data_IF_446582438918
#
_entry.id   IF_446582438918
#
_cell.length_a   1.000
_cell.length_b   1.000
_cell.length_c   1.000
_cell.angle_alpha   90.00
_cell.angle_beta   90.00
_cell.angle_gamma   90.00
#
_symmetry.space_group_name_H-M   'P 1'
#
loop_
_entity.id
_entity.type
_entity.pdbx_description
1 polymer ?
#
# COMPACT_ATOMS: atom_id res chain seq x y z
N UNK A 1 -47.18 29.93 -44.68
CA UNK A 1 -46.21 29.95 -44.50
C UNK A 1 -45.29 30.44 -43.17
N UNK A 2 -45.51 29.30 -42.30
CA UNK A 2 -44.89 30.13 -40.94
C UNK A 2 -43.53 29.54 -40.85
N UNK A 3 -42.61 30.93 -40.67
CA UNK A 3 -41.52 30.83 -40.69
C UNK A 3 -40.72 30.37 -38.82
N UNK A 4 -40.04 29.33 -39.33
CA UNK A 4 -39.65 29.26 -37.72
C UNK A 4 -38.56 30.14 -37.01
N UNK A 5 -38.96 30.75 -35.62
CA UNK A 5 -37.46 31.02 -34.93
C UNK A 5 -36.99 30.18 -34.11
N UNK A 6 -35.33 29.92 -34.19
CA UNK A 6 -34.84 29.84 -34.08
C UNK A 6 -33.99 30.18 -32.43
N UNK A 7 -34.78 29.00 -31.50
CA UNK A 7 -34.54 29.98 -29.84
C UNK A 7 -32.88 29.55 -29.80
N UNK A 8 -31.90 29.82 -29.65
CA UNK A 8 -30.70 29.23 -29.20
C UNK A 8 -30.76 29.32 -27.60
N UNK A 9 -30.62 28.11 -27.32
CA UNK A 9 -30.63 27.65 -25.89
C UNK A 9 -28.73 27.55 -25.31
N UNK A 10 -28.28 28.80 -24.99
CA UNK A 10 -27.17 28.76 -24.52
C UNK A 10 -26.99 27.37 -23.40
N UNK A 11 -26.23 26.86 -23.68
CA UNK A 11 -25.96 25.42 -22.44
C UNK A 11 -24.73 25.96 -21.80
N UNK A 12 -24.96 26.60 -20.27
CA UNK A 12 -23.96 26.85 -19.44
C UNK A 12 -23.44 25.54 -19.02
N UNK A 13 -22.28 25.47 -19.32
CA UNK A 13 -21.59 24.18 -18.80
C UNK A 13 -20.82 24.87 -17.52
N UNK A 14 -21.32 24.45 -16.23
CA UNK A 14 -20.98 24.71 -14.78
C UNK A 14 -19.83 23.37 -14.87
N UNK A 15 -18.32 24.38 -14.74
CA UNK A 15 -17.32 23.68 -14.66
C UNK A 15 -16.86 23.67 -13.53
N UNK A 16 -17.72 22.12 -12.65
CA UNK A 16 -17.54 21.69 -10.91
C UNK A 16 -15.90 22.15 -10.87
N UNK A 17 -14.98 22.73 -10.12
CA UNK A 17 -14.00 22.91 -10.14
C UNK A 17 -13.70 21.98 -8.60
N UNK A 18 -12.92 20.75 -8.87
CA UNK A 18 -12.62 20.32 -7.87
C UNK A 18 -11.80 20.57 -6.97
N UNK A 19 -11.91 21.18 -5.83
CA UNK A 19 -11.04 21.79 -4.99
C UNK A 19 -9.98 21.29 -4.61
N UNK A 20 -8.33 21.80 -4.76
CA UNK A 20 -7.17 21.66 -4.20
C UNK A 20 -7.11 20.69 -2.71
N UNK A 21 -7.03 20.10 -3.37
CA UNK A 21 -7.22 19.19 -1.30
C UNK A 21 -6.05 19.82 -0.86
N UNK A 22 -6.01 20.59 0.62
CA UNK A 22 -4.65 21.00 1.62
C UNK A 22 -3.65 20.21 1.49
N UNK A 23 -2.64 19.77 0.25
CA UNK A 23 -1.91 18.94 1.31
C UNK A 23 -0.91 19.03 2.14
N UNK A 24 -0.80 20.72 3.10
CA UNK A 24 -0.03 20.25 4.39
C UNK A 24 -1.06 19.32 5.40
N UNK A 25 -1.88 18.88 5.08
CA UNK A 25 -2.57 17.75 5.98
C UNK A 25 -2.29 16.41 5.51
N UNK A 26 -1.65 16.08 4.42
CA UNK A 26 -0.88 14.58 4.12
C UNK A 26 0.24 14.42 5.08
N UNK A 27 -0.30 13.03 4.87
CA UNK A 27 1.14 11.80 5.52
C UNK A 27 1.55 11.27 4.86
N UNK A 28 3.17 10.99 5.39
CA UNK A 28 3.93 10.37 4.73
C UNK A 28 3.93 8.97 4.96
N UNK A 29 3.84 7.66 3.83
CA UNK A 29 4.20 6.51 3.73
C UNK A 29 4.86 6.32 3.68
N UNK A 30 6.28 5.50 4.87
CA UNK A 30 6.89 5.07 4.50
C UNK A 30 7.13 3.22 4.30
N UNK A 31 7.49 2.59 3.69
CA UNK A 31 7.31 0.83 3.35
C UNK A 31 8.89 0.82 3.35
N UNK A 32 9.07 -0.38 3.98
CA UNK A 32 10.13 -1.32 3.99
C UNK A 32 9.85 -2.84 3.45
N UNK A 33 10.24 -3.07 2.20
CA UNK A 33 10.14 -3.92 2.26
C UNK A 33 10.79 -5.27 1.44
N UNK A 34 10.69 -6.41 2.40
CA UNK A 34 11.61 -7.19 1.88
C UNK A 34 11.35 -8.68 1.02
N UNK A 35 12.14 -8.74 -0.02
CA UNK A 35 12.30 -9.69 -0.72
C UNK A 35 12.64 -10.95 0.20
N UNK A 36 12.11 -12.41 -0.32
CA UNK A 36 13.10 -13.50 0.07
C UNK A 36 13.93 -13.74 0.11
N UNK A 37 14.74 -14.62 0.49
CA UNK A 37 16.67 -14.70 0.02
C UNK A 37 16.06 -16.57 -1.08
N UNK A 38 14.96 -17.10 -1.26
CA UNK A 38 15.06 -18.00 -1.93
C UNK A 38 15.66 -17.96 -3.47
N UNK A 39 15.32 -18.66 -3.67
CA UNK A 39 16.38 -18.88 -5.08
C UNK A 39 14.66 -18.20 -6.21
N UNK A 40 15.01 -17.54 -6.90
CA UNK A 40 14.14 -16.82 -7.63
C UNK A 40 12.62 -16.20 -6.74
N UNK A 41 13.08 -15.60 -5.85
CA UNK A 41 12.37 -14.87 -5.00
C UNK A 41 12.10 -13.15 -5.21
N UNK A 42 12.66 -13.02 -6.31
CA UNK A 42 12.87 -11.77 -6.81
C UNK A 42 12.03 -11.27 -8.43
N UNK A 43 11.22 -10.36 -8.21
CA UNK A 43 10.43 -9.93 -9.38
C UNK A 43 10.18 -8.88 -10.40
N UNK A 44 9.87 -8.82 -11.95
CA UNK A 44 10.20 -7.71 -12.45
C UNK A 44 8.59 -7.27 -12.81
N UNK A 45 8.06 -7.78 -12.18
CA UNK A 45 6.39 -7.29 -12.41
C UNK A 45 6.11 -6.00 -11.23
N UNK A 46 4.92 -5.56 -11.93
CA UNK A 46 4.48 -4.03 -10.93
C UNK A 46 3.66 -4.74 -9.68
N UNK A 47 3.84 -4.08 -9.26
CA UNK A 47 3.60 -4.93 -7.67
C UNK A 47 2.90 -3.27 -6.86
N UNK A 48 1.68 -3.43 -6.79
CA UNK A 48 0.93 -2.44 -6.43
C UNK A 48 0.15 -2.55 -4.52
N UNK A 49 0.13 -1.76 -3.33
CA UNK A 49 0.07 -2.21 -2.22
C UNK A 49 -1.59 -0.49 -2.30
N UNK A 50 -2.25 -2.05 -1.24
CA UNK A 50 -3.26 -0.92 -0.45
C UNK A 50 -2.95 -1.20 1.28
N UNK A 51 -3.04 0.40 1.53
CA UNK A 51 -2.80 0.22 3.05
C UNK A 51 -3.62 0.57 3.86
N UNK A 52 -4.48 0.41 5.00
CA UNK A 52 -5.77 0.28 5.94
C UNK A 52 -6.04 0.52 6.94
N UNK A 53 -6.50 0.85 7.71
CA UNK A 53 -6.71 1.30 9.10
C UNK A 53 -8.31 0.84 9.43
N UNK A 54 -7.93 0.32 10.93
CA UNK A 54 -9.49 0.19 11.64
C UNK A 54 -10.72 0.50 10.83
N UNK A 55 -10.76 1.61 11.14
CA UNK A 55 -12.24 2.17 10.39
C UNK A 55 -12.31 1.83 8.99
N UNK A 56 -11.63 1.26 8.11
CA UNK A 56 -11.73 1.03 6.77
C UNK A 56 -11.03 1.96 5.45
N UNK A 57 -10.53 2.95 6.43
CA UNK A 57 -9.81 4.05 4.77
C UNK A 57 -8.57 3.18 4.82
N UNK A 58 -8.24 3.89 3.80
CA UNK A 58 -7.18 3.50 2.94
C UNK A 58 -6.53 4.44 1.96
N UNK A 59 -4.57 4.20 2.15
CA UNK A 59 -4.45 5.03 0.65
C UNK A 59 -3.60 3.53 -0.26
N UNK A 60 -3.83 4.02 -1.47
CA UNK A 60 -3.63 2.82 -2.45
C UNK A 60 -2.37 3.19 -3.36
N UNK A 61 -1.05 2.52 -3.34
CA UNK A 61 -0.15 2.50 -4.17
C UNK A 61 -0.30 1.70 -5.55
N UNK A 62 -0.73 2.38 -6.56
CA UNK A 62 -0.86 1.84 -8.15
C UNK A 62 0.27 1.24 -8.56
N UNK A 63 1.32 1.42 -8.73
CA UNK A 63 3.35 1.14 -8.70
C UNK A 63 3.82 1.69 -7.51
N UNK A 64 4.30 0.33 -6.49
CA UNK A 64 4.98 0.85 -6.12
C UNK A 64 6.01 1.89 -6.14
N UNK A 65 7.06 1.28 -7.49
CA UNK A 65 7.87 1.66 -8.37
C UNK A 65 8.23 3.37 -8.15
N UNK A 66 6.68 4.03 -8.40
CA UNK A 66 6.66 5.31 -8.54
C UNK A 66 6.84 6.00 -6.92
N UNK A 67 7.21 5.36 -5.98
CA UNK A 67 7.13 5.74 -4.64
C UNK A 67 8.68 5.55 -4.22
N UNK A 68 9.18 5.07 -5.44
CA UNK A 68 10.71 4.37 -5.20
C UNK A 68 12.15 5.52 -4.36
N UNK A 69 12.71 5.06 -3.47
CA UNK A 69 13.22 5.79 -2.51
C UNK A 69 15.53 6.04 -2.99
N UNK A 70 15.03 4.35 -3.88
CA UNK A 70 16.59 3.49 -3.84
C UNK A 70 17.56 4.28 -5.05
N UNK A 71 16.90 4.86 -5.86
CA UNK A 71 17.71 5.40 -7.24
C UNK A 71 17.09 5.40 -8.55
N UNK A 72 17.41 5.59 -9.34
CA UNK A 72 16.99 6.06 -10.94
C UNK A 72 17.34 4.75 -11.47
N UNK A 73 18.39 4.00 -11.13
CA UNK A 73 18.93 2.28 -11.97
C UNK A 73 18.41 1.57 -10.69
N UNK A 74 17.74 1.84 -9.58
CA UNK A 74 18.02 0.67 -8.52
C UNK A 74 16.84 -0.37 -9.65
N UNK A 75 16.89 -1.51 -9.17
CA UNK A 75 16.43 -2.48 -9.51
C UNK A 75 15.59 -3.56 -8.31
N UNK A 76 13.94 -3.02 -8.16
CA UNK A 76 13.34 -3.24 -6.85
C UNK A 76 13.13 -4.69 -7.43
N UNK A 77 12.15 -4.89 -5.86
CA UNK A 77 11.54 -6.51 -5.66
C UNK A 77 13.30 -7.50 -6.07
N UNK A 78 14.03 -7.74 -5.79
CA UNK A 78 15.32 -8.49 -6.18
C UNK A 78 15.53 -9.41 -4.74
N UNK A 79 15.74 -10.76 -5.54
CA UNK A 79 16.15 -11.04 -4.62
C UNK A 79 16.93 -10.87 -3.06
N UNK A 80 16.46 -11.14 -1.64
CA UNK A 80 17.21 -11.00 -0.63
C UNK A 80 17.05 -9.33 -0.37
N UNK A 81 16.40 -8.52 -1.37
CA UNK A 81 17.13 -6.85 -1.50
C UNK A 81 15.72 -6.55 -0.01
N UNK A 82 16.63 -5.34 0.46
CA UNK A 82 15.38 -4.48 1.43
C UNK A 82 15.05 -3.17 0.41
N UNK A 83 13.93 -3.19 0.01
CA UNK A 83 13.36 -1.79 -0.99
C UNK A 83 12.84 -0.94 0.21
N UNK A 84 13.19 0.46 -0.06
CA UNK A 84 12.33 1.90 0.36
C UNK A 84 11.56 2.47 -0.92
N UNK A 85 10.50 2.69 0.12
CA UNK A 85 8.95 3.79 -0.91
C UNK A 85 8.64 4.24 0.08
N UNK A 86 7.92 5.45 -0.47
CA UNK A 86 7.32 6.57 0.18
C UNK A 86 6.52 7.61 -0.46
N UNK A 87 5.36 7.26 0.06
CA UNK A 87 4.12 7.93 -0.69
C UNK A 87 3.06 9.22 0.25
N UNK A 88 2.62 10.15 -0.58
CA UNK A 88 1.70 10.99 0.18
C UNK A 88 0.27 10.50 0.29
N UNK A 89 -0.52 10.33 1.40
CA UNK A 89 -1.34 10.13 1.34
C UNK A 89 -2.64 10.95 2.62
N UNK A 90 -4.07 10.51 3.05
CA UNK A 90 -4.87 11.13 3.94
C UNK A 90 -3.82 10.66 5.09
N UNK A 91 -4.08 11.50 6.52
CA UNK A 91 -3.23 11.06 7.33
C UNK A 91 -4.57 10.13 8.20
N UNK A 92 -4.25 9.03 8.89
CA UNK A 92 -4.76 8.17 9.26
C UNK A 92 -4.78 8.41 11.34
N UNK A 93 -5.53 8.14 11.76
CA UNK A 93 -5.26 8.41 13.68
C UNK A 93 -4.78 6.50 13.80
N UNK A 94 -3.73 6.61 14.63
CA UNK A 94 -3.52 5.13 14.77
C UNK A 94 -2.63 3.94 13.55
N UNK A 95 -1.93 2.96 13.99
CA UNK A 95 -1.35 1.98 13.38
C UNK A 95 -2.06 1.36 12.18
N UNK A 96 -1.92 1.50 11.19
CA UNK A 96 -1.99 0.71 10.11
C UNK A 96 -2.37 -0.57 10.17
N UNK A 97 -3.17 -1.46 10.11
CA UNK A 97 -3.59 -3.06 10.50
C UNK A 97 -3.99 -3.57 9.23
N UNK A 98 -4.45 -3.35 8.02
CA UNK A 98 -4.93 -3.75 6.70
C UNK A 98 -3.08 -3.50 5.67
N UNK A 99 -3.16 -4.79 5.17
CA UNK A 99 -2.22 -4.42 3.83
C UNK A 99 -2.64 -5.64 3.18
N UNK A 100 -2.93 -5.12 1.48
CA UNK A 100 -3.05 -5.90 0.38
C UNK A 100 -2.33 -5.64 -0.76
N UNK A 101 -1.33 -6.73 -0.80
CA UNK A 101 -0.31 -6.64 -1.68
C UNK A 101 -0.32 -7.65 -2.90
N UNK A 102 -0.50 -6.88 -4.15
CA UNK A 102 -0.63 -7.58 -5.48
C UNK A 102 0.41 -7.08 -6.58
N UNK A 103 0.74 -8.60 -6.63
CA UNK A 103 1.61 -8.66 -8.60
C UNK A 103 0.66 -8.95 -9.61
N UNK A 104 1.03 -7.89 -10.88
CA UNK A 104 0.56 -7.90 -12.34
C UNK A 104 0.62 -9.10 -13.07
N UNK A 105 1.98 -9.75 -12.60
CA UNK A 105 2.59 -11.16 -13.00
C UNK A 105 2.92 -10.78 -14.10
N UNK A 106 3.42 -9.61 -14.58
CA UNK A 106 3.70 -8.93 -15.78
C UNK A 106 5.57 -9.15 -14.93
N UNK A 107 6.12 -9.04 -16.79
CA UNK A 107 7.33 -9.41 -17.21
C UNK A 107 8.52 -10.60 -16.81
N UNK A 108 9.90 -10.52 -17.34
CA UNK A 108 10.27 -11.94 -17.36
C UNK A 108 10.11 -12.58 -15.85
N UNK A 109 10.45 -13.44 -15.27
CA UNK A 109 10.74 -14.04 -13.11
C UNK A 109 9.16 -13.51 -12.16
N UNK A 110 8.18 -13.18 -12.99
CA UNK A 110 6.82 -12.79 -12.56
C UNK A 110 6.52 -13.23 -10.69
N UNK A 111 6.87 -14.36 -10.68
CA UNK A 111 6.76 -14.75 -9.45
C UNK A 111 7.55 -13.97 -8.49
N UNK A 112 7.12 -13.55 -7.57
CA UNK A 112 8.02 -12.80 -6.33
C UNK A 112 7.29 -13.42 -4.89
N UNK A 113 8.18 -13.70 -3.99
CA UNK A 113 8.00 -13.59 -2.46
C UNK A 113 8.49 -12.74 -1.68
N UNK A 114 7.26 -12.10 -1.22
CA UNK A 114 7.65 -11.01 -0.14
C UNK A 114 7.86 -11.95 1.17
N UNK A 115 8.35 -11.68 1.80
CA UNK A 115 9.04 -11.93 3.19
C UNK A 115 8.13 -11.10 4.82
N UNK A 116 8.66 -9.80 4.15
CA UNK A 116 7.68 -8.91 5.25
C UNK A 116 7.64 -7.17 4.36
N UNK A 117 6.63 -6.32 5.04
CA UNK A 117 6.04 -5.20 4.30
C UNK A 117 6.62 -3.98 5.55
N UNK A 118 6.88 -3.75 6.27
CA UNK A 118 7.48 -2.67 7.32
C UNK A 118 6.47 -1.37 7.31
N UNK A 119 5.52 -0.13 7.67
CA UNK A 119 4.68 0.41 7.22
C UNK A 119 4.97 1.52 8.19
N UNK A 120 5.91 2.82 8.39
CA UNK A 120 5.47 3.78 9.33
C UNK A 120 4.91 4.99 8.20
N UNK A 121 3.79 5.53 9.36
CA UNK A 121 2.88 6.79 8.71
C UNK A 121 3.33 7.87 9.61
N UNK A 122 3.93 8.61 9.10
CA UNK A 122 4.35 10.39 9.55
C UNK A 122 3.38 10.99 9.30
N UNK A 123 2.76 12.39 10.00
CA UNK A 123 2.75 13.60 9.42
C UNK A 123 2.20 14.84 10.44
N UNK A 124 2.40 16.32 10.25
CA UNK A 124 1.90 17.41 10.85
C UNK A 124 0.90 16.76 11.63
N UNK A 125 1.19 17.19 13.04
CA UNK A 125 0.65 17.18 14.32
C UNK A 125 -0.60 15.95 14.50
N UNK A 126 0.21 14.80 13.87
CA UNK A 126 0.19 13.38 13.82
C UNK A 126 0.37 12.62 14.67
N UNK A 127 0.55 11.10 15.12
CA UNK A 127 1.27 10.85 15.87
C UNK A 127 1.75 9.87 14.60
N UNK A 128 2.97 9.47 15.13
CA UNK A 128 3.75 8.21 14.27
C UNK A 128 3.06 6.96 14.59
N UNK A 129 2.95 6.29 13.77
CA UNK A 129 2.26 4.89 13.67
C UNK A 129 3.25 4.05 13.06
N UNK A 130 3.86 2.76 13.46
CA UNK A 130 4.55 1.89 12.83
C UNK A 130 3.94 -0.03 12.91
N UNK A 131 3.79 -0.46 11.95
CA UNK A 131 3.25 -1.79 11.51
C UNK A 131 3.92 -2.74 10.75
N UNK A 132 4.64 -3.78 11.52
CA UNK A 132 5.62 -4.75 10.69
C UNK A 132 4.00 -5.66 10.09
N UNK A 133 3.88 -6.13 8.88
CA UNK A 133 3.21 -6.81 7.97
C UNK A 133 4.61 -8.23 7.86
N UNK A 134 4.18 -9.53 8.21
CA UNK A 134 4.52 -10.70 7.67
C UNK A 134 4.25 -11.04 6.60
N UNK A 135 4.44 -11.43 5.21
CA UNK A 135 4.04 -11.90 3.93
C UNK A 135 3.98 -13.10 4.11
N UNK A 136 5.53 -13.84 3.83
CA UNK A 136 5.57 -15.10 3.52
C UNK A 136 4.74 -15.80 3.14
N UNK A 137 4.55 -14.92 1.67
CA UNK A 137 3.69 -15.84 0.47
C UNK A 137 4.41 -15.50 -0.96
N UNK A 138 4.14 -16.70 -1.98
CA UNK A 138 4.55 -16.64 -3.02
C UNK A 138 3.20 -15.40 -3.59
N UNK A 139 3.48 -14.61 -4.52
CA UNK A 139 2.77 -13.69 -5.13
C UNK A 139 2.73 -14.30 -6.68
N UNK A 140 2.18 -15.56 -6.61
CA UNK A 140 2.34 -15.82 -8.35
C UNK A 140 1.12 -17.18 -9.08
N UNK A 141 1.06 -16.90 -10.19
CA UNK A 141 -0.06 -18.22 -10.23
C UNK A 141 -0.18 -19.09 -10.68
N UNK A 142 1.49 -20.15 -10.44
CA UNK A 142 1.98 -21.03 -10.99
C UNK A 142 2.10 -21.67 -9.81
N UNK A 143 2.79 -21.49 -8.58
CA UNK A 143 2.95 -21.93 -7.72
C UNK A 143 2.25 -21.48 -5.99
N UNK A 144 1.90 -22.67 -4.98
CA UNK A 144 0.98 -22.52 -4.00
C UNK A 144 1.68 -21.17 -3.38
N UNK A 145 0.97 -20.58 -2.77
CA UNK A 145 -0.61 -20.68 -2.95
C UNK A 145 -1.43 -20.49 -3.90
N UNK A 146 -0.68 -19.69 -5.14
CA UNK A 146 -1.92 -19.71 -6.52
C UNK A 146 -2.07 -18.49 -6.36
N UNK A 147 -1.94 -17.64 -5.46
CA UNK A 147 -2.24 -16.28 -5.46
C UNK A 147 -1.87 -15.42 -5.69
N UNK A 148 -1.88 -14.03 -6.71
CA UNK A 148 -1.04 -12.89 -6.97
C UNK A 148 -1.60 -11.72 -6.30
N UNK A 149 -2.04 -12.33 -4.73
CA UNK A 149 -1.90 -11.09 -4.01
C UNK A 149 -1.98 -11.57 -2.15
N UNK A 150 -1.53 -10.95 -1.78
CA UNK A 150 -1.88 -11.28 0.11
C UNK A 150 -2.24 -10.17 0.50
N UNK A 151 -3.11 -10.68 0.90
CA UNK A 151 -4.15 -9.89 2.26
C UNK A 151 -4.12 -9.66 3.11
N UNK A 152 -3.78 -9.01 4.62
CA UNK A 152 -3.53 -9.55 5.72
C UNK A 152 -4.16 -8.20 5.89
N UNK A 153 -5.14 -9.17 7.03
CA UNK A 153 -6.00 -7.93 8.24
C UNK A 153 -5.97 -8.20 9.77
N UNK A 154 -5.17 -6.95 10.29
CA UNK A 154 -4.93 -7.67 11.83
C UNK A 154 -5.92 -6.35 12.54
N UNK A 155 -7.10 -5.82 11.77
CA UNK A 155 -8.17 -4.74 11.96
C UNK A 155 -8.35 -5.43 13.43
N UNK A 156 -9.21 -6.63 13.27
CA UNK A 156 -9.86 -7.48 14.52
C UNK A 156 -9.01 -7.71 15.68
N UNK A 157 -8.46 -6.62 16.30
CA UNK A 157 -8.42 -7.05 17.86
C UNK A 157 -7.75 -5.90 19.26
N UNK A 158 -8.32 -4.53 18.56
CA UNK A 158 -8.33 -3.45 19.78
C UNK A 158 -9.63 -2.69 19.18
N UNK A 159 -10.78 -2.49 19.60
CA UNK A 159 -11.75 -1.48 18.98
C UNK A 159 -11.26 -0.95 20.05
N UNK A 160 -10.17 0.52 20.05
CA UNK A 160 -10.42 1.42 20.61
C UNK A 160 -8.80 2.34 20.11
N UNK A 161 -8.99 3.20 20.55
CA UNK A 161 -7.50 4.09 20.75
C UNK A 161 -6.20 3.33 20.96
N UNK A 162 -4.90 3.61 20.72
CA UNK A 162 -3.64 2.75 21.15
C UNK A 162 -3.96 3.23 22.97
N UNK A 163 -4.11 2.46 23.88
CA UNK A 163 -3.42 2.83 25.35
C UNK A 163 -2.37 3.34 25.24
N UNK A 164 -1.96 4.72 26.02
CA UNK A 164 -0.47 4.98 25.91
C UNK A 164 0.83 4.59 26.88
N UNK A 165 0.69 3.09 26.42
CA UNK A 165 1.43 2.08 27.04
C UNK A 165 1.78 0.89 26.19
N UNK A 166 1.55 0.76 24.70
CA UNK A 166 2.05 -0.12 24.03
C UNK A 166 2.94 1.01 23.11
N UNK A 167 4.32 0.90 23.41
CA UNK A 167 5.78 1.60 22.81
C UNK A 167 6.22 0.79 21.64
N UNK A 168 5.64 -0.44 21.52
CA UNK A 168 5.81 -0.75 19.93
C UNK A 168 5.34 -1.03 18.62
N UNK A 169 5.91 -1.12 17.50
CA UNK A 169 5.20 -1.60 16.13
C UNK A 169 4.29 -2.47 16.72
N UNK A 170 2.90 -2.20 15.75
CA UNK A 170 1.74 -3.24 15.63
C UNK A 170 2.28 -4.45 14.41
N UNK A 171 2.22 -5.53 14.98
CA UNK A 171 2.91 -6.55 14.36
C UNK A 171 1.74 -7.09 13.71
N UNK A 172 1.41 -7.68 12.69
CA UNK A 172 0.66 -8.47 12.00
C UNK A 172 0.98 -9.32 11.27
N UNK A 173 0.36 -10.84 11.57
CA UNK A 173 1.52 -12.06 10.72
C UNK A 173 2.01 -12.53 11.66
N UNK A 174 3.17 -13.75 11.54
CA UNK A 174 3.63 -14.45 12.16
C UNK A 174 4.86 -15.09 11.14
N UNK A 175 6.55 -14.67 11.61
CA UNK A 175 7.78 -14.42 11.23
C UNK A 175 7.76 -16.39 10.68
N UNK A 176 8.54 -17.00 9.41
CA UNK A 176 8.76 -17.87 9.06
C UNK A 176 9.77 -18.21 10.31
N UNK A 177 9.60 -19.90 10.99
CA UNK A 177 10.10 -20.53 11.91
C UNK A 177 9.36 -19.94 13.08
N UNK A 178 8.72 -19.29 13.65
CA UNK A 178 8.05 -19.16 14.98
C UNK A 178 7.58 -20.55 15.26
N UNK A 179 8.05 -21.80 16.08
CA UNK A 179 7.20 -22.29 16.56
C UNK A 179 5.56 -21.97 16.91
N UNK A 180 4.66 -23.20 16.48
CA UNK A 180 2.83 -23.17 17.04
C UNK A 180 3.44 -23.36 18.17
N UNK A 181 2.85 -22.44 18.76
CA UNK A 181 2.14 -22.42 20.18
C UNK A 181 0.98 -23.42 20.21
#
# INVERSE_FOLDING_TARGET
MLSPRIFSVIAIAVFLTTGTGDSSKDCVYTLYIQTGWGITAGTNSKISATLGDSMGRSVWAPDLEDWGLMGWDHDYFERANLDIFAGRGPCFRGPLCRLNLTSDGSGAHHGWFCEYVEVTSTGPHTECSQTLFYVNQWLVSNAPPYEMTAVIDGCKGKGGPPRHGNTGPLVVGKPIGSAPE
#
